data_IF_973830113470
#
_entry.id   IF_973830113470
#
_cell.length_a   1.000
_cell.length_b   1.000
_cell.length_c   1.000
_cell.angle_alpha   90.00
_cell.angle_beta   90.00
_cell.angle_gamma   90.00
#
_symmetry.space_group_name_H-M   'P 1'
#
loop_
_entity.id
_entity.type
_entity.pdbx_description
1 polymer ?
#
# COMPACT_ATOMS: atom_id res chain seq x y z
N UNK A 1 6.27 23.72 6.48
CA UNK A 1 7.65 22.97 6.62
C UNK A 1 8.27 22.07 5.09
N UNK A 2 9.36 23.02 4.57
CA UNK A 2 10.02 22.57 3.33
C UNK A 2 10.86 21.10 4.13
N UNK A 3 10.28 20.29 2.89
CA UNK A 3 10.58 19.11 2.95
C UNK A 3 12.30 18.98 2.59
N UNK A 4 13.11 18.16 3.13
CA UNK A 4 13.97 18.63 2.76
C UNK A 4 15.40 16.99 2.69
N UNK A 5 16.25 16.70 2.23
CA UNK A 5 16.96 15.93 1.70
C UNK A 5 17.24 14.47 2.52
N UNK A 6 17.34 15.00 4.03
CA UNK A 6 16.98 13.93 4.87
C UNK A 6 15.43 13.53 4.89
N UNK A 7 14.32 13.91 4.81
CA UNK A 7 13.12 13.43 4.10
C UNK A 7 13.20 12.77 3.11
N UNK A 8 13.70 12.86 1.82
CA UNK A 8 13.96 12.05 0.87
C UNK A 8 14.43 11.02 1.63
N UNK A 9 15.88 10.49 1.83
CA UNK A 9 16.35 9.84 2.10
C UNK A 9 15.49 9.01 3.05
N UNK A 10 14.90 9.25 4.54
CA UNK A 10 14.13 8.43 4.81
C UNK A 10 13.14 7.68 4.46
N UNK A 11 12.55 8.31 3.53
CA UNK A 11 10.77 7.80 2.13
C UNK A 11 11.65 6.98 1.81
N UNK A 12 12.71 7.19 1.19
CA UNK A 12 13.26 5.86 0.01
C UNK A 12 13.56 4.83 0.85
N UNK A 13 14.65 4.92 1.91
CA UNK A 13 14.92 4.19 2.55
C UNK A 13 13.59 2.99 3.18
N UNK A 14 12.58 3.74 3.79
CA UNK A 14 11.66 3.22 4.33
C UNK A 14 10.76 2.05 3.42
N UNK A 15 10.63 2.60 1.86
CA UNK A 15 9.92 1.89 0.87
C UNK A 15 10.81 0.55 0.52
N UNK A 16 12.24 1.22 0.49
CA UNK A 16 12.99 0.22 -0.14
C UNK A 16 12.91 -0.70 1.09
N UNK A 17 13.18 -1.42 2.28
CA UNK A 17 13.22 -2.28 2.72
C UNK A 17 11.90 -2.98 2.96
N UNK A 18 10.62 -2.53 2.81
CA UNK A 18 9.56 -2.82 2.87
C UNK A 18 9.31 -3.75 1.52
N UNK A 19 9.85 -2.83 0.27
CA UNK A 19 9.69 -3.69 -0.80
C UNK A 19 10.20 -4.94 -1.11
N UNK A 20 11.70 -4.83 -0.43
CA UNK A 20 13.03 -5.96 -0.50
C UNK A 20 12.10 -6.89 0.46
N UNK A 21 11.03 -6.55 1.27
CA UNK A 21 10.63 -7.39 2.50
C UNK A 21 9.62 -8.47 1.65
N UNK A 22 8.93 -7.35 0.99
CA UNK A 22 7.20 -7.75 0.28
C UNK A 22 8.44 -9.45 -0.86
N UNK A 23 8.94 -8.81 -1.60
CA UNK A 23 10.14 -9.27 -2.96
C UNK A 23 10.65 -10.53 -2.07
N UNK A 24 11.31 -10.71 -1.51
CA UNK A 24 12.00 -11.86 -0.20
C UNK A 24 10.91 -12.99 0.36
N UNK A 25 9.33 -12.12 0.45
CA UNK A 25 8.37 -13.20 1.18
C UNK A 25 7.74 -13.87 0.20
N UNK A 26 7.44 -13.34 -1.15
CA UNK A 26 7.24 -13.57 -2.48
C UNK A 26 7.79 -15.29 -3.27
N UNK A 27 9.26 -14.79 -3.29
CA UNK A 27 10.44 -15.99 -3.63
C UNK A 27 10.57 -16.52 -2.24
N UNK A 28 9.48 -17.23 -1.51
CA UNK A 28 10.10 -18.00 0.40
C UNK A 28 11.58 -17.84 0.27
N UNK A 29 12.30 -16.58 0.07
CA UNK A 29 13.74 -15.94 0.52
C UNK A 29 13.26 -16.06 1.98
N UNK A 30 13.79 -17.62 3.26
CA UNK A 30 13.85 -17.13 4.62
C UNK A 30 14.73 -16.44 4.76
N UNK A 31 14.66 -15.17 6.07
CA UNK A 31 15.24 -14.41 6.18
C UNK A 31 15.37 -14.40 7.70
N UNK A 32 14.23 -14.72 8.45
CA UNK A 32 13.52 -14.70 9.82
C UNK A 32 13.05 -15.89 10.43
N UNK A 33 12.66 -16.30 11.54
CA UNK A 33 12.06 -17.07 12.70
C UNK A 33 10.52 -16.96 12.80
N UNK A 34 9.86 -15.96 11.97
CA UNK A 34 8.74 -15.60 11.88
C UNK A 34 7.40 -15.71 11.14
N UNK A 35 6.52 -16.33 10.55
CA UNK A 35 5.65 -16.09 9.49
C UNK A 35 5.17 -14.69 9.50
N UNK A 36 5.29 -14.02 8.44
CA UNK A 36 5.00 -12.86 8.04
C UNK A 36 4.02 -12.79 6.71
N UNK A 37 3.21 -12.08 7.11
CA UNK A 37 2.33 -11.69 5.56
C UNK A 37 2.05 -10.52 5.31
N UNK A 38 2.57 -10.22 4.11
CA UNK A 38 3.36 -8.94 3.48
C UNK A 38 1.30 -8.69 2.68
N UNK A 39 1.45 -7.49 2.86
CA UNK A 39 0.31 -6.93 2.01
C UNK A 39 0.13 -5.90 1.06
N UNK A 40 -0.16 -6.63 -0.06
CA UNK A 40 -0.30 -5.40 -1.19
C UNK A 40 -1.55 -4.42 -1.26
N UNK A 41 -1.34 -3.34 -1.17
CA UNK A 41 -2.32 -1.66 -0.19
C UNK A 41 -3.34 -2.09 -1.41
N UNK A 42 -3.13 -1.97 -3.28
CA UNK A 42 -3.72 -2.03 -4.54
C UNK A 42 -4.34 -3.22 -4.75
N UNK A 43 -3.80 -4.56 -4.20
CA UNK A 43 -4.86 -5.36 -4.41
C UNK A 43 -5.67 -5.80 -3.15
N UNK A 44 -5.58 -5.44 -2.06
CA UNK A 44 -6.13 -5.50 -1.01
C UNK A 44 -7.62 -4.42 -1.26
N UNK A 45 -7.15 -3.32 -1.74
CA UNK A 45 -8.35 -2.42 -1.84
C UNK A 45 -9.20 -2.68 -2.89
N UNK A 46 -8.58 -3.39 -4.15
CA UNK A 46 -9.54 -3.92 -5.38
C UNK A 46 -9.90 -5.10 -4.91
N UNK A 47 -9.56 -6.04 -4.85
CA UNK A 47 -9.57 -7.50 -5.08
C UNK A 47 -10.55 -8.02 -3.80
N UNK A 48 -11.39 -8.11 -3.66
CA UNK A 48 -12.13 -8.97 -2.60
C UNK A 48 -11.37 -10.53 -2.43
N UNK A 49 -11.48 -11.37 -3.81
CA UNK A 49 -10.48 -12.64 -3.37
C UNK A 49 -8.85 -12.12 -2.46
N UNK A 50 -8.50 -11.39 -3.10
CA UNK A 50 -7.09 -11.17 -2.21
C UNK A 50 -7.23 -11.04 -1.16
N UNK A 51 -8.60 -10.27 -0.31
CA UNK A 51 -8.86 -9.71 1.00
C UNK A 51 -9.00 -11.53 1.33
N UNK A 52 -9.80 -12.38 1.01
CA UNK A 52 -10.42 -13.24 1.62
C UNK A 52 -8.93 -14.54 1.80
N UNK A 53 -7.89 -14.78 1.11
CA UNK A 53 -6.71 -15.19 0.85
C UNK A 53 -6.38 -14.97 2.70
N UNK A 54 -5.99 -13.29 2.06
CA UNK A 54 -5.21 -12.93 3.73
C UNK A 54 -5.70 -13.01 4.64
N UNK A 55 -7.44 -13.13 4.60
CA UNK A 55 -8.03 -13.67 6.19
C UNK A 55 -7.95 -14.71 6.27
N UNK A 56 -7.78 -16.02 5.43
CA UNK A 56 -7.66 -17.19 5.63
C UNK A 56 -6.08 -17.59 6.24
N UNK A 57 -5.39 -17.00 5.35
CA UNK A 57 -3.88 -16.86 5.80
C UNK A 57 -3.70 -16.74 7.77
N UNK A 58 -4.33 -15.65 7.45
CA UNK A 58 -5.00 -15.24 9.51
C UNK A 58 -5.30 -16.48 10.29
N UNK A 59 -5.67 -17.53 9.39
CA UNK A 59 -6.33 -18.04 10.38
C UNK A 59 -8.43 -18.28 10.59
N UNK A 60 -8.87 -17.23 9.88
CA UNK A 60 -9.54 -16.57 9.85
C UNK A 60 -11.07 -17.31 8.95
N UNK A 61 -11.93 -17.59 9.00
CA UNK A 61 -13.26 -17.58 8.32
C UNK A 61 -14.06 -16.71 7.58
N UNK A 62 -13.81 -16.53 6.15
CA UNK A 62 -14.66 -15.42 5.53
C UNK A 62 -16.25 -15.86 5.71
N UNK A 63 -16.94 -15.37 6.36
CA UNK A 63 -18.38 -15.51 6.48
C UNK A 63 -19.27 -14.45 5.95
N UNK A 64 -18.96 -13.44 5.53
CA UNK A 64 -19.37 -11.95 4.47
C UNK A 64 -18.50 -11.13 3.50
N UNK A 65 -18.27 -10.26 3.37
CA UNK A 65 -17.49 -9.33 2.98
C UNK A 65 -17.67 -7.87 3.71
N UNK A 66 -17.23 -8.36 4.78
CA UNK A 66 -16.87 -7.16 5.75
C UNK A 66 -16.36 -5.99 5.30
N UNK A 67 -15.65 -5.36 4.09
CA UNK A 67 -15.19 -4.37 3.90
C UNK A 67 -15.75 -3.41 3.90
N UNK A 68 -16.96 -3.54 2.98
CA UNK A 68 -18.35 -2.53 2.80
C UNK A 68 -18.77 -1.55 4.04
N UNK A 69 -18.54 -2.86 5.37
CA UNK A 69 -18.99 -2.16 6.23
C UNK A 69 -18.30 -1.54 7.53
N UNK A 70 -18.84 -0.42 7.78
CA UNK A 70 -17.88 0.16 8.67
C UNK A 70 -18.57 -0.86 10.57
N UNK A 71 -17.75 -0.98 11.27
CA UNK A 71 -17.72 -1.90 12.40
C UNK A 71 -18.92 -0.77 13.55
N UNK A 72 -19.79 -1.93 13.87
CA UNK A 72 -20.80 -1.27 14.96
C UNK A 72 -19.85 -0.78 16.19
N UNK A 73 -18.79 -1.73 16.48
CA UNK A 73 -18.22 -0.62 17.61
C UNK A 73 -16.68 0.01 16.88
N UNK A 74 -16.61 0.64 17.80
CA UNK A 74 -15.87 2.07 17.40
C UNK A 74 -16.08 3.20 16.86
N UNK A 75 -17.33 3.41 16.58
CA UNK A 75 -17.60 4.37 15.57
C UNK A 75 -16.61 4.83 14.06
N UNK A 76 -16.89 5.32 13.46
CA UNK A 76 -16.69 5.63 11.72
C UNK A 76 -15.26 6.50 12.64
N UNK A 77 -14.30 6.43 11.46
CA UNK A 77 -13.01 7.64 11.18
C UNK A 77 -12.83 8.42 11.45
N UNK A 78 -12.20 8.79 12.73
CA UNK A 78 -12.34 10.41 13.00
C UNK A 78 -11.75 10.95 11.51
N UNK A 79 -12.00 10.83 10.67
CA UNK A 79 -11.47 11.44 9.28
C UNK A 79 -12.69 11.83 8.79
N UNK A 80 -13.95 10.70 8.58
CA UNK A 80 -15.09 10.71 7.14
C UNK A 80 -15.95 9.81 8.25
N UNK A 81 -15.93 10.37 9.23
CA UNK A 81 -17.21 9.27 10.30
C UNK A 81 -17.97 8.26 9.20
N UNK A 82 -18.97 8.11 8.84
CA UNK A 82 -20.08 7.45 8.15
C UNK A 82 -20.19 7.63 6.71
N UNK A 83 -19.45 8.65 6.05
CA UNK A 83 -19.67 8.97 4.69
C UNK A 83 -19.49 8.20 3.33
N UNK A 84 -18.68 6.88 3.90
CA UNK A 84 -18.26 5.45 3.18
C UNK A 84 -18.82 4.41 3.81
N UNK A 85 -19.43 4.54 4.77
CA UNK A 85 -20.79 3.30 4.87
C UNK A 85 -21.39 2.70 3.83
N UNK A 86 -20.85 1.18 3.43
CA UNK A 86 -21.20 0.35 2.04
C UNK A 86 -20.71 0.51 0.89
N UNK A 87 -20.01 2.02 0.86
CA UNK A 87 -19.27 2.28 0.03
C UNK A 87 -17.30 2.62 -0.18
N UNK A 88 -17.10 1.78 0.56
CA UNK A 88 -15.43 1.51 0.70
C UNK A 88 -14.85 1.56 -0.55
N UNK A 89 -15.37 1.05 -1.27
CA UNK A 89 -14.84 0.74 -2.41
C UNK A 89 -14.49 1.73 -3.71
N UNK A 90 -15.52 2.86 -3.72
CA UNK A 90 -15.92 3.95 -3.95
C UNK A 90 -15.13 4.89 -3.85
N UNK A 91 -14.06 4.89 -2.56
CA UNK A 91 -13.14 5.94 -2.46
C UNK A 91 -11.74 5.64 -3.65
N UNK A 92 -11.07 7.25 -3.93
CA UNK A 92 -10.71 7.25 -4.80
C UNK A 92 -9.00 7.18 -4.32
N UNK A 93 -8.93 6.13 -3.62
CA UNK A 93 -7.57 6.37 -2.79
C UNK A 93 -6.55 5.97 -3.42
N UNK A 94 -6.71 5.08 -4.38
CA UNK A 94 -5.54 4.66 -5.55
C UNK A 94 -5.10 6.09 -6.25
N UNK A 95 -5.91 7.00 -6.33
CA UNK A 95 -5.31 7.82 -7.23
C UNK A 95 -5.17 9.38 -6.16
N UNK A 96 -4.93 9.39 -5.12
CA UNK A 96 -4.47 9.99 -4.23
C UNK A 96 -3.44 10.53 -4.48
N UNK A 97 -1.95 10.04 -5.08
CA UNK A 97 -0.95 10.48 -5.54
C UNK A 97 -0.77 11.55 -6.97
N UNK A 98 -2.05 11.62 -7.50
CA UNK A 98 -2.34 13.09 -8.28
C UNK A 98 -2.19 14.06 -7.83
N UNK A 99 -2.78 14.43 -6.68
CA UNK A 99 -2.43 15.93 -5.70
C UNK A 99 -1.05 16.03 -5.63
N UNK A 100 0.29 15.28 -5.96
CA UNK A 100 1.53 15.23 -5.64
C UNK A 100 1.81 14.85 -7.44
N UNK A 101 1.35 15.24 -8.22
CA UNK A 101 1.74 14.65 -9.61
C UNK A 101 3.03 15.95 -9.55
N UNK A 102 2.65 17.45 -9.55
CA UNK A 102 3.14 18.79 -9.59
C UNK A 102 4.30 18.70 -8.79
N UNK A 103 4.44 18.36 -7.57
CA UNK A 103 4.97 18.26 -6.35
C UNK A 103 6.42 18.24 -6.58
N UNK A 104 7.62 19.23 -6.45
CA UNK A 104 9.00 19.13 -7.10
C UNK A 104 9.93 18.26 -6.16
N UNK A 105 9.43 18.08 -4.67
CA UNK A 105 9.68 16.93 -3.53
C UNK A 105 9.37 15.56 -4.34
N UNK A 106 8.03 15.61 -4.29
CA UNK A 106 7.61 14.00 -5.03
C UNK A 106 8.20 13.85 -6.17
N UNK A 107 8.77 14.13 -7.20
CA UNK A 107 8.98 14.51 -8.19
C UNK A 107 10.59 13.60 -8.13
N UNK A 108 10.83 14.07 -6.94
CA UNK A 108 12.47 14.10 -7.05
C UNK A 108 12.81 12.46 -6.18
N UNK A 109 11.91 12.30 -5.73
CA UNK A 109 11.94 10.52 -5.30
C UNK A 109 11.95 9.50 -6.17
N UNK A 110 11.02 10.06 -7.51
CA UNK A 110 11.72 9.08 -9.32
C UNK A 110 13.40 9.34 -9.26
N UNK A 111 13.85 9.85 -8.61
CA UNK A 111 15.25 10.06 -9.66
C UNK A 111 16.05 8.71 -8.73
N UNK A 112 15.78 7.96 -8.04
CA UNK A 112 16.34 6.83 -6.72
C UNK A 112 16.35 5.63 -7.90
N UNK A 113 16.88 4.75 -8.89
CA UNK A 113 16.95 3.88 -9.40
C UNK A 113 16.06 2.34 -9.24
N UNK A 114 16.76 2.09 -7.88
CA UNK A 114 16.04 1.13 -6.89
C UNK A 114 14.86 1.37 -6.72
N UNK A 115 14.39 2.42 -5.70
CA UNK A 115 13.09 2.34 -5.66
C UNK A 115 12.40 2.61 -6.98
N UNK A 116 12.59 2.54 -8.07
CA UNK A 116 12.00 2.28 -9.23
C UNK A 116 11.90 0.90 -9.97
N UNK A 117 13.06 -0.02 -9.41
CA UNK A 117 12.97 -1.22 -10.05
C UNK A 117 11.94 -1.99 -9.07
N UNK A 118 12.26 -1.74 -7.80
CA UNK A 118 10.96 -2.53 -6.63
C UNK A 118 9.29 -2.00 -7.15
N UNK A 119 9.33 -1.13 -7.25
CA UNK A 119 8.09 -0.65 -7.98
C UNK A 119 7.79 -1.31 -9.03
N UNK A 120 8.46 -2.01 -10.07
CA UNK A 120 8.02 -2.36 -10.96
C UNK A 120 7.85 -3.45 -10.92
N UNK A 121 8.69 -4.30 -9.87
CA UNK A 121 8.70 -5.56 -9.74
C UNK A 121 7.39 -5.82 -8.83
N UNK A 122 7.02 -4.92 -8.15
CA UNK A 122 5.48 -5.24 -6.72
C UNK A 122 4.19 -4.94 -7.77
N UNK A 123 4.46 -3.74 -8.38
CA UNK A 123 3.45 -2.91 -9.04
C UNK A 123 2.96 -3.93 -10.78
N UNK A 124 4.13 -4.07 -11.01
CA UNK A 124 4.19 -4.23 -13.13
C UNK A 124 3.65 -3.10 -13.10
N UNK A 125 4.11 -1.46 -12.87
CA UNK A 125 4.23 -0.60 -13.67
C UNK A 125 5.61 -0.11 -14.32
N UNK A 126 5.15 0.56 -15.55
CA UNK A 126 6.17 1.41 -15.85
C UNK A 126 6.16 2.58 -15.46
N UNK A 127 7.46 3.07 -15.41
CA UNK A 127 8.15 4.56 -14.64
C UNK A 127 7.19 5.18 -15.82
N UNK A 128 6.80 6.06 -14.79
CA UNK A 128 5.71 7.36 -14.92
C UNK A 128 7.38 8.41 -15.68
N UNK A 129 7.61 8.74 -17.26
CA UNK A 129 7.91 9.57 -18.11
C UNK A 129 7.46 11.08 -17.05
N UNK A 130 8.11 11.25 -16.35
CA UNK A 130 8.21 12.88 -15.97
C UNK A 130 9.03 13.97 -15.93
N UNK A 131 9.73 13.04 -16.95
CA UNK A 131 10.93 13.74 -17.87
C UNK A 131 10.44 14.11 -19.46
#
# INVERSE_FOLDING_TARGET
MKRNDDDKFKYISIFKDYAREYIDSKMNIKSDSYDRICVNYNQWFCEASYRIKLSEKLGFKVTADPYQKISDRGQGSSFDSFEYENKASSMNVLERWKVFKDDSFYKSLFEDRELLELSKMIFNIDIPKFI
#
